data_IF_398688081306
#
_entry.id   IF_398688081306
#
_cell.length_a   1.000
_cell.length_b   1.000
_cell.length_c   1.000
_cell.angle_alpha   90.00
_cell.angle_beta   90.00
_cell.angle_gamma   90.00
#
_symmetry.space_group_name_H-M   'P 1'
#
loop_
_entity.id
_entity.type
_entity.pdbx_description
1 polymer ?
#
# COMPACT_ATOMS: atom_id res chain seq x y z
N UNK A 1 20.52 12.46 12.96
CA UNK A 1 20.39 11.67 14.56
C UNK A 1 18.97 11.69 14.43
N UNK A 2 17.96 12.39 15.31
CA UNK A 2 16.58 12.03 15.78
C UNK A 2 16.10 11.59 14.13
N UNK A 3 16.13 12.91 13.04
CA UNK A 3 15.00 12.46 11.75
C UNK A 3 15.75 11.13 10.78
N UNK A 4 16.48 10.73 10.91
CA UNK A 4 16.80 9.59 10.69
C UNK A 4 17.05 8.02 11.49
N UNK A 5 16.85 8.32 12.45
CA UNK A 5 16.36 7.20 13.41
C UNK A 5 14.72 6.96 13.25
N UNK A 6 14.03 7.99 12.92
CA UNK A 6 11.90 8.15 12.48
C UNK A 6 12.42 7.55 11.08
N UNK A 7 13.79 7.83 9.81
CA UNK A 7 13.74 7.47 8.54
C UNK A 7 13.69 5.78 8.87
N UNK A 8 14.86 5.28 9.11
CA UNK A 8 14.98 3.90 9.39
C UNK A 8 13.90 3.14 9.96
N UNK A 9 13.71 3.62 11.28
CA UNK A 9 13.01 3.14 12.39
C UNK A 9 11.96 2.83 11.66
N UNK A 10 11.24 3.73 10.92
CA UNK A 10 9.79 3.85 9.82
C UNK A 10 10.04 2.69 8.84
N UNK A 11 10.84 2.99 7.68
CA UNK A 11 11.07 1.51 7.52
C UNK A 11 11.41 0.23 7.30
N UNK A 12 11.58 0.30 8.47
CA UNK A 12 11.87 -1.12 9.02
C UNK A 12 10.43 -1.68 9.51
N UNK A 13 9.75 -0.86 10.56
CA UNK A 13 8.49 -1.29 11.22
C UNK A 13 7.97 -1.51 9.79
N UNK A 14 7.59 -0.58 8.77
CA UNK A 14 6.73 -1.36 7.24
C UNK A 14 7.45 -2.28 6.68
N UNK A 15 8.37 -2.24 6.67
CA UNK A 15 9.08 -3.38 6.24
C UNK A 15 8.93 -4.59 6.41
N UNK A 16 9.50 -4.79 8.12
CA UNK A 16 8.67 -5.91 8.67
C UNK A 16 7.24 -6.60 8.85
N UNK A 17 6.34 -5.64 8.63
CA UNK A 17 4.71 -5.76 8.45
C UNK A 17 4.21 -6.84 7.42
N UNK A 18 4.92 -6.99 6.52
CA UNK A 18 4.90 -7.94 5.01
C UNK A 18 5.20 -9.02 5.29
N UNK A 19 6.25 -9.43 6.75
CA UNK A 19 6.86 -11.23 6.66
C UNK A 19 5.51 -12.09 7.19
N UNK A 20 4.74 -11.44 8.23
CA UNK A 20 3.77 -12.55 8.85
C UNK A 20 3.13 -13.12 7.43
N UNK A 21 2.55 -12.61 6.96
CA UNK A 21 1.58 -12.96 5.98
C UNK A 21 2.64 -13.96 4.99
N UNK A 22 3.92 -14.23 4.88
CA UNK A 22 4.80 -14.63 3.77
C UNK A 22 5.18 -15.84 4.66
N UNK A 23 5.25 -15.91 5.92
CA UNK A 23 5.66 -17.04 6.76
C UNK A 23 4.58 -17.92 6.95
N UNK A 24 3.26 -16.95 7.48
CA UNK A 24 1.98 -18.04 7.34
C UNK A 24 1.90 -18.87 6.26
N UNK A 25 1.98 -18.27 5.13
CA UNK A 25 1.82 -19.16 3.89
C UNK A 25 2.74 -20.26 3.51
N UNK A 26 4.36 -20.02 3.98
CA UNK A 26 5.01 -20.82 4.34
C UNK A 26 4.71 -21.66 5.24
N UNK A 27 4.47 -21.71 6.42
CA UNK A 27 4.13 -22.30 7.71
C UNK A 27 2.84 -23.81 7.34
N UNK A 28 1.63 -22.89 6.56
CA UNK A 28 0.52 -23.61 6.21
C UNK A 28 0.24 -24.12 5.16
N UNK A 29 1.65 -23.97 4.33
CA UNK A 29 1.97 -24.32 2.62
C UNK A 29 0.30 -24.24 1.94
N UNK A 30 0.10 -23.35 2.24
CA UNK A 30 -0.90 -22.63 1.33
C UNK A 30 -0.81 -20.98 0.98
N UNK A 31 -1.13 -20.74 0.09
CA UNK A 31 -1.03 -18.88 -0.34
C UNK A 31 -2.73 -18.58 -0.51
N UNK A 32 -3.69 -19.55 -0.84
CA UNK A 32 -4.88 -19.41 -1.44
C UNK A 32 -5.97 -18.21 -0.36
N UNK A 33 -5.99 -18.22 1.01
CA UNK A 33 -6.46 -16.84 1.84
C UNK A 33 -5.98 -15.57 1.22
N UNK A 34 -4.98 -15.11 0.59
CA UNK A 34 -4.94 -14.53 -0.35
C UNK A 34 -4.95 -14.11 -1.35
N UNK A 35 -5.88 -12.27 -1.15
CA UNK A 35 -6.77 -11.91 -2.46
C UNK A 35 -5.90 -11.86 -3.28
N UNK A 36 -6.48 -12.43 -4.61
CA UNK A 36 -5.56 -11.77 -6.08
C UNK A 36 -5.89 -10.45 -6.25
N UNK A 37 -6.84 -10.16 -6.00
CA UNK A 37 -7.28 -8.79 -6.31
C UNK A 37 -6.57 -7.41 -5.28
N UNK A 38 -6.11 -7.80 -4.32
CA UNK A 38 -5.66 -7.47 -3.23
C UNK A 38 -3.87 -7.08 -3.32
N UNK A 39 -3.57 -8.10 -3.91
CA UNK A 39 -2.26 -8.51 -4.37
C UNK A 39 -1.67 -7.69 -5.50
N UNK A 40 -2.72 -7.58 -7.00
CA UNK A 40 -2.47 -6.79 -7.73
C UNK A 40 -2.59 -5.26 -7.89
N UNK A 41 -3.63 -4.56 -6.48
CA UNK A 41 -3.58 -3.73 -6.49
C UNK A 41 -2.33 -3.40 -5.26
N UNK A 42 -2.20 -4.06 -4.65
CA UNK A 42 -1.13 -3.29 -3.79
C UNK A 42 0.92 -3.46 -4.69
N UNK A 43 0.93 -4.32 -5.94
CA UNK A 43 2.10 -4.95 -6.43
C UNK A 43 1.87 -3.06 -7.57
N UNK A 44 0.61 -2.64 -7.92
CA UNK A 44 0.45 -1.84 -8.78
C UNK A 44 0.63 -0.37 -8.56
N UNK A 45 0.38 -0.20 -6.76
CA UNK A 45 0.34 0.34 -6.44
C UNK A 45 2.00 0.93 -5.72
N UNK A 46 3.13 -0.16 -5.50
CA UNK A 46 4.21 -0.04 -5.28
C UNK A 46 4.98 -0.08 -6.55
N UNK A 47 4.26 -0.53 -7.47
CA UNK A 47 5.33 -0.37 -8.67
C UNK A 47 5.16 1.67 -8.96
N UNK A 48 4.06 1.94 -8.83
CA UNK A 48 3.94 3.36 -8.69
C UNK A 48 5.01 4.58 -7.90
N UNK A 49 4.60 3.76 -6.68
CA UNK A 49 5.66 4.79 -5.94
C UNK A 49 6.98 4.64 -5.86
N UNK A 50 7.70 2.97 -6.03
CA UNK A 50 9.14 3.08 -6.63
C UNK A 50 9.04 3.76 -7.57
N UNK A 51 8.60 3.39 -8.67
CA UNK A 51 8.97 4.75 -9.59
C UNK A 51 8.80 5.74 -8.85
N UNK A 52 8.17 6.85 -8.85
CA UNK A 52 8.16 7.60 -8.54
C UNK A 52 9.20 8.62 -7.20
N UNK A 53 9.50 7.77 -6.47
CA UNK A 53 10.31 7.69 -5.14
C UNK A 53 12.27 8.06 -6.15
N UNK A 54 12.02 6.35 -7.13
CA UNK A 54 13.36 6.22 -8.00
C UNK A 54 13.69 7.78 -8.88
N UNK A 55 12.67 8.63 -9.70
CA UNK A 55 12.97 9.42 -10.27
C UNK A 55 12.95 10.76 -9.34
N UNK A 56 12.45 10.67 -8.69
CA UNK A 56 12.55 12.16 -7.73
C UNK A 56 13.72 11.69 -7.18
N UNK A 57 14.72 10.57 -7.06
CA UNK A 57 16.42 10.71 -6.09
C UNK A 57 16.94 10.40 -6.83
N UNK A 58 17.30 9.97 -7.98
CA UNK A 58 18.06 9.92 -9.24
C UNK A 58 18.01 11.12 -10.59
N UNK A 59 16.83 11.22 -10.68
CA UNK A 59 16.63 11.80 -12.04
C UNK A 59 17.03 13.32 -11.77
N UNK A 60 17.71 13.96 -12.51
CA UNK A 60 18.28 15.19 -12.38
C UNK A 60 17.09 16.70 -12.63
N UNK A 61 17.00 15.91 -14.07
CA UNK A 61 15.05 16.82 -14.45
C UNK A 61 14.26 16.70 -13.51
N UNK A 62 13.70 15.29 -13.21
CA UNK A 62 12.64 15.67 -11.88
C UNK A 62 13.24 16.55 -10.84
N UNK A 63 14.12 16.55 -10.53
CA UNK A 63 15.01 17.22 -9.41
C UNK A 63 14.99 18.77 -9.47
N UNK A 64 15.04 19.50 -10.68
CA UNK A 64 15.33 20.20 -11.42
C UNK A 64 13.52 20.96 -11.24
N UNK A 65 12.92 20.16 -12.14
CA UNK A 65 11.97 20.60 -12.04
C UNK A 65 11.38 20.83 -10.64
N UNK A 66 11.51 19.94 -9.12
CA UNK A 66 10.82 20.10 -8.42
C UNK A 66 11.89 21.40 -7.80
N UNK A 67 12.36 22.00 -7.56
CA UNK A 67 13.48 22.81 -7.21
C UNK A 67 12.34 24.13 -8.33
N UNK A 68 12.14 23.97 -9.08
CA UNK A 68 11.25 25.16 -10.00
C UNK A 68 10.36 25.30 -9.37
N UNK A 69 9.62 24.55 -8.97
CA UNK A 69 8.32 24.39 -8.13
C UNK A 69 7.90 24.71 -6.59
N UNK A 70 8.84 24.57 -6.10
CA UNK A 70 9.08 24.36 -4.71
C UNK A 70 10.27 25.51 -4.18
N UNK A 71 10.56 26.48 -4.42
CA UNK A 71 11.49 27.47 -4.15
C UNK A 71 12.73 27.00 -3.98
N UNK A 72 13.32 26.30 -4.90
CA UNK A 72 14.45 25.76 -4.99
C UNK A 72 14.80 24.45 -3.78
N UNK A 73 13.81 24.33 -3.03
CA UNK A 73 13.99 23.12 -2.52
C UNK A 73 13.83 21.82 -2.79
N UNK A 74 14.32 20.76 -2.30
CA UNK A 74 14.95 19.59 -2.90
C UNK A 74 13.80 18.53 -1.93
N UNK A 75 13.55 17.17 -2.71
CA UNK A 75 12.37 16.35 -2.24
C UNK A 75 12.57 15.86 -0.99
N UNK A 76 12.08 15.56 0.42
CA UNK A 76 12.33 14.72 1.45
C UNK A 76 12.61 13.38 1.36
N UNK A 77 13.65 13.24 0.28
CA UNK A 77 13.84 11.71 0.23
C UNK A 77 14.76 11.11 0.95
N UNK A 78 14.73 10.11 1.34
CA UNK A 78 16.66 9.37 2.27
C UNK A 78 16.64 8.09 1.03
N UNK A 79 17.67 7.79 1.81
CA UNK A 79 17.87 5.68 1.50
C UNK A 79 17.13 5.20 2.29
N UNK A 80 16.09 5.29 3.69
CA UNK A 80 15.08 4.69 3.66
C UNK A 80 13.99 4.69 2.96
N UNK A 81 13.25 5.61 2.16
CA UNK A 81 12.39 5.76 1.67
C UNK A 81 12.21 4.93 0.15
N UNK A 82 13.58 5.26 -0.32
CA UNK A 82 13.60 3.87 -1.50
C UNK A 82 13.52 2.62 -0.80
N UNK A 83 14.75 2.47 0.01
CA UNK A 83 14.28 1.01 0.97
C UNK A 83 13.34 0.81 1.18
N UNK A 84 12.12 1.32 1.72
CA UNK A 84 10.99 0.85 1.59
C UNK A 84 9.97 0.70 0.86
N UNK A 85 10.10 1.36 -0.45
CA UNK A 85 9.69 1.68 -2.04
C UNK A 85 9.94 0.16 -1.98
N UNK A 86 11.44 -0.19 -2.81
CA UNK A 86 11.35 -1.23 -3.42
C UNK A 86 11.41 -2.79 -2.84
N UNK A 87 11.78 -2.75 -1.36
CA UNK A 87 12.01 -3.79 -0.29
C UNK A 87 9.81 -4.08 -0.22
N UNK A 88 9.03 -2.99 -0.07
CA UNK A 88 7.26 -3.87 -0.06
C UNK A 88 6.96 -4.02 -1.39
N UNK A 89 8.10 -3.52 -2.44
CA UNK A 89 7.68 -3.75 -3.94
C UNK A 89 7.90 -5.37 -3.79
N UNK A 90 9.80 -5.84 -3.57
CA UNK A 90 10.08 -7.11 -3.90
C UNK A 90 9.38 -8.44 -2.91
N UNK A 91 9.09 -7.70 -1.54
CA UNK A 91 8.12 -9.05 -0.57
C UNK A 91 6.28 -9.09 -1.30
N UNK A 92 5.97 -8.31 -2.23
CA UNK A 92 4.68 -8.36 -2.91
C UNK A 92 4.90 -9.04 -4.32
N UNK A 93 5.96 -9.09 -4.68
CA UNK A 93 6.42 -10.04 -6.04
C UNK A 93 6.61 -11.45 -5.47
N UNK A 94 7.34 -11.54 -4.10
CA UNK A 94 7.53 -13.21 -3.61
C UNK A 94 5.97 -13.29 -3.28
N UNK A 95 5.29 -12.30 -2.55
CA UNK A 95 3.94 -12.92 -2.48
C UNK A 95 3.00 -13.66 -3.89
N UNK A 96 3.29 -12.65 -4.86
CA UNK A 96 2.33 -13.32 -5.83
C UNK A 96 3.27 -14.57 -6.52
N UNK A 97 4.45 -14.99 -6.12
CA UNK A 97 4.96 -16.51 -6.96
C UNK A 97 4.58 -17.66 -6.15
N UNK A 98 4.50 -16.90 -4.55
CA UNK A 98 3.39 -18.34 -3.57
C UNK A 98 2.14 -17.84 -3.77
N UNK A 99 1.58 -16.87 -4.68
CA UNK A 99 0.16 -17.46 -5.06
C UNK A 99 0.36 -17.98 -6.33
N UNK A 100 0.72 -18.11 -7.15
CA UNK A 100 0.63 -18.32 -8.96
C UNK A 100 1.51 -19.68 -8.96
N UNK A 101 2.71 -19.48 -8.54
CA UNK A 101 4.12 -20.34 -8.40
C UNK A 101 3.89 -21.24 -7.42
N UNK A 102 2.79 -20.87 -6.19
CA UNK A 102 3.29 -21.70 -4.86
C UNK A 102 3.24 -23.42 -5.23
N UNK A 103 2.58 -24.08 -6.05
CA UNK A 103 2.21 -25.35 -6.30
C UNK A 103 4.07 -25.92 -6.68
N UNK A 104 4.44 -24.89 -7.53
CA UNK A 104 5.70 -25.74 -8.43
C UNK A 104 7.01 -24.99 -7.70
N UNK A 105 7.17 -23.52 -7.27
CA UNK A 105 8.38 -23.07 -6.61
C UNK A 105 8.28 -23.04 -4.54
N UNK A 106 7.15 -23.58 -4.58
CA UNK A 106 6.99 -23.75 -3.00
C UNK A 106 6.48 -24.58 -2.62
N UNK A 107 6.51 -25.48 -3.45
CA UNK A 107 5.74 -26.54 -2.76
C UNK A 107 4.71 -26.65 -2.09
N UNK A 108 3.87 -25.91 -2.47
CA UNK A 108 2.52 -25.35 -1.61
C UNK A 108 1.49 -26.71 -2.04
N UNK A 109 0.47 -26.07 -1.14
CA UNK A 109 -0.84 -27.03 -1.80
C UNK A 109 -2.10 -26.38 -1.95
N UNK A 110 -1.82 -25.08 -2.99
CA UNK A 110 -2.91 -24.27 -3.09
C UNK A 110 -3.89 -24.92 -4.07
N UNK A 111 -5.45 -24.84 -3.29
CA UNK A 111 -6.43 -25.34 -4.54
C UNK A 111 -7.29 -24.15 -5.46
N UNK A 112 -6.34 -23.35 -5.68
CA UNK A 112 -7.15 -22.48 -6.02
C UNK A 112 -7.04 -22.82 -7.39
N UNK A 113 -8.08 -22.84 -8.30
CA UNK A 113 -8.38 -23.13 -9.78
C UNK A 113 -8.59 -22.07 -10.56
N UNK A 114 -8.63 -20.15 -10.31
CA UNK A 114 -8.76 -19.44 -10.62
C UNK A 114 -7.78 -17.99 -10.41
N UNK A 115 -7.13 -17.84 -11.02
CA UNK A 115 -6.29 -16.76 -11.58
C UNK A 115 -7.03 -14.94 -11.61
N UNK A 116 -8.37 -15.21 -12.02
CA UNK A 116 -9.30 -13.85 -12.95
C UNK A 116 -8.77 -12.71 -11.81
N UNK A 117 -8.63 -11.74 -11.80
CA UNK A 117 -9.02 -10.80 -11.26
C UNK A 117 -10.00 -10.22 -11.39
N UNK A 118 -10.98 -10.11 -9.96
CA UNK A 118 -12.26 -9.01 -10.15
C UNK A 118 -12.87 -7.92 -11.37
N UNK A 119 -13.73 -8.09 -11.86
CA UNK A 119 -14.42 -6.63 -12.98
C UNK A 119 -13.71 -5.21 -12.37
N UNK A 120 -14.17 -5.24 -11.10
CA UNK A 120 -13.92 -3.88 -10.40
C UNK A 120 -12.48 -3.37 -10.13
N UNK A 121 -11.82 -4.46 -9.84
CA UNK A 121 -10.14 -4.46 -9.92
C UNK A 121 -9.40 -4.09 -10.92
N UNK A 122 -10.02 -4.80 -12.40
CA UNK A 122 -9.44 -4.83 -13.62
C UNK A 122 -9.95 -3.23 -13.83
N UNK A 123 -11.31 -2.65 -13.58
CA UNK A 123 -11.77 -1.19 -14.05
C UNK A 123 -10.95 -0.18 -13.28
N UNK A 124 -10.45 0.04 -12.18
CA UNK A 124 -9.62 0.13 -11.53
C UNK A 124 -8.16 0.58 -12.22
N UNK A 125 -7.53 -0.42 -12.18
CA UNK A 125 -6.31 -0.54 -13.35
C UNK A 125 -6.46 -0.05 -14.29
N UNK A 126 -7.54 0.15 -15.39
CA UNK A 126 -7.73 0.75 -16.20
C UNK A 126 -7.75 2.22 -16.11
N UNK A 127 -8.68 2.65 -14.86
CA UNK A 127 -8.66 3.81 -14.94
C UNK A 127 -7.38 4.77 -14.64
N UNK A 128 -6.62 3.68 -13.64
CA UNK A 128 -4.93 4.64 -13.15
C UNK A 128 -4.26 4.55 -14.55
N UNK A 129 -4.16 2.91 -15.12
CA UNK A 129 -3.69 3.67 -16.40
C UNK A 129 -3.99 4.60 -17.62
N UNK A 130 -5.68 4.95 -17.81
CA UNK A 130 -5.72 6.29 -18.76
C UNK A 130 -5.56 7.63 -18.08
N UNK A 131 -5.38 7.49 -16.57
CA UNK A 131 -5.01 8.65 -15.67
C UNK A 131 -3.37 9.13 -15.91
N UNK A 132 -2.84 8.47 -15.87
CA UNK A 132 -1.29 8.49 -16.20
C UNK A 132 -1.40 8.57 -17.86
N UNK A 133 -1.55 7.95 -18.90
CA UNK A 133 -1.57 8.48 -20.01
C UNK A 133 -2.35 9.81 -20.33
N UNK A 134 -3.63 10.16 -19.81
CA UNK A 134 -3.97 11.76 -19.55
C UNK A 134 -2.45 13.02 -19.37
N UNK A 135 -2.20 12.32 -18.21
CA UNK A 135 -1.07 13.31 -17.54
C UNK A 135 0.57 12.81 -18.44
N UNK A 136 0.59 12.00 -18.84
CA UNK A 136 1.87 11.60 -19.84
C UNK A 136 1.53 12.66 -21.71
N UNK A 137 0.40 12.54 -21.79
CA UNK A 137 0.02 13.25 -22.75
C UNK A 137 0.07 14.58 -22.59
N UNK A 138 -0.42 14.98 -21.50
CA UNK A 138 -0.55 16.46 -21.27
C UNK A 138 0.43 17.68 -21.60
N UNK A 139 0.37 18.70 -21.78
CA UNK A 139 1.66 19.72 -22.03
C UNK A 139 1.55 20.62 -20.33
N UNK A 140 2.38 20.24 -19.82
CA UNK A 140 2.79 21.25 -18.31
C UNK A 140 4.35 20.96 -18.68
N UNK A 141 5.01 22.25 -18.55
CA UNK A 141 6.42 22.71 -18.25
C UNK A 141 7.25 21.43 -17.26
N UNK A 142 6.24 21.14 -16.56
CA UNK A 142 6.86 20.15 -15.27
C UNK A 142 6.61 18.61 -15.27
N UNK A 143 5.93 18.48 -16.17
CA UNK A 143 5.75 17.05 -16.91
C UNK A 143 5.90 16.15 -16.15
N UNK A 144 7.77 15.74 -15.99
CA UNK A 144 8.13 14.66 -15.06
C UNK A 144 7.81 14.40 -13.82
N UNK A 145 7.71 15.74 -13.02
CA UNK A 145 7.70 16.31 -11.57
C UNK A 145 6.09 15.83 -11.65
N UNK A 146 5.22 16.46 -12.24
CA UNK A 146 3.55 15.75 -12.42
C UNK A 146 3.41 13.91 -12.24
N UNK A 147 4.26 13.48 -13.28
CA UNK A 147 3.99 12.22 -13.33
C UNK A 147 4.62 11.54 -11.75
N UNK A 148 5.53 11.61 -11.03
CA UNK A 148 6.39 11.36 -10.38
C UNK A 148 5.26 11.80 -9.24
N UNK A 149 4.89 12.52 -8.81
CA UNK A 149 3.65 13.43 -7.99
C UNK A 149 2.48 12.23 -7.89
N UNK A 150 1.90 12.17 -8.92
CA UNK A 150 0.67 11.65 -9.88
C UNK A 150 0.68 9.97 -9.33
N UNK A 151 2.16 9.35 -9.73
CA UNK A 151 2.56 8.25 -9.02
C UNK A 151 2.33 7.83 -7.55
N UNK A 152 3.30 8.51 -6.94
CA UNK A 152 2.86 8.52 -5.67
C UNK A 152 1.66 8.94 -5.00
N UNK A 153 0.32 9.41 -5.38
CA UNK A 153 -0.67 9.65 -5.34
C UNK A 153 -1.55 8.49 -5.78
N UNK A 154 -1.32 7.81 -6.71
CA UNK A 154 -2.20 6.46 -7.04
C UNK A 154 -1.45 5.31 -5.90
N UNK A 155 -0.37 5.26 -5.50
CA UNK A 155 0.01 4.04 -4.23
C UNK A 155 -1.44 4.70 -3.24
N UNK A 156 -1.68 6.04 -2.95
CA UNK A 156 -2.38 6.46 -1.85
C UNK A 156 -3.69 5.88 -2.12
N UNK A 157 -4.47 6.28 -3.36
CA UNK A 157 -5.52 5.68 -3.73
C UNK A 157 -5.74 4.47 -3.67
N UNK A 158 -4.26 3.55 -4.14
CA UNK A 158 -4.67 1.90 -4.11
C UNK A 158 -5.20 1.38 -2.88
N UNK A 159 -4.32 2.37 -2.08
CA UNK A 159 -4.44 1.87 -0.46
C UNK A 159 -5.55 2.46 0.13
N UNK A 160 -6.04 3.49 -0.22
CA UNK A 160 -8.05 3.24 0.27
C UNK A 160 -9.01 2.40 -0.42
N UNK A 161 -8.39 2.43 -1.49
CA UNK A 161 -9.63 1.25 -2.04
C UNK A 161 -9.55 -0.32 -1.90
N UNK A 162 -8.03 -0.42 -1.41
CA UNK A 162 -8.25 -1.80 -0.52
C UNK A 162 -8.77 -1.94 0.97
N UNK A 163 -8.29 -0.73 1.32
CA UNK A 163 -8.66 -1.03 3.03
C UNK A 163 -10.38 -1.01 3.42
N UNK A 164 -10.89 0.15 2.61
CA UNK A 164 -12.17 0.37 2.75
C UNK A 164 -13.46 -0.60 2.25
N UNK A 165 -12.99 -1.86 1.43
CA UNK A 165 -13.82 -2.49 1.36
C UNK A 165 -13.16 -3.97 2.61
N UNK A 166 -12.13 -4.12 3.32
CA UNK A 166 -11.47 -4.57 4.66
C UNK A 166 -12.51 -4.23 5.43
N UNK A 167 -12.23 -2.97 6.01
CA UNK A 167 -13.14 -2.58 7.16
C UNK A 167 -14.37 -2.49 7.07
N UNK A 168 -15.97 -2.38 5.81
CA UNK A 168 -16.59 -2.85 5.77
C UNK A 168 -17.11 -4.82 5.57
N UNK A 169 -15.68 -5.16 5.49
CA UNK A 169 -16.48 -7.02 5.41
C UNK A 169 -16.25 -7.23 7.34
N UNK A 170 -15.31 -6.50 7.86
CA UNK A 170 -14.56 -6.86 9.23
C UNK A 170 -16.49 -6.09 10.05
N UNK A 171 -17.22 -5.04 9.92
CA UNK A 171 -17.97 -4.74 10.12
C UNK A 171 -19.27 -5.54 10.07
N UNK A 172 -19.52 -6.08 8.52
CA UNK A 172 -20.71 -7.19 8.37
C UNK A 172 -20.62 -8.32 9.32
N UNK A 173 -19.05 -8.36 9.71
CA UNK A 173 -18.91 -10.69 9.97
C UNK A 173 -18.58 -9.91 11.37
N UNK A 174 -18.89 -8.41 12.04
CA UNK A 174 -18.52 -8.75 13.27
C UNK A 174 -17.35 -9.14 13.88
N UNK A 175 -16.23 -9.88 12.92
CA UNK A 175 -14.74 -10.42 13.43
C UNK A 175 -13.64 -9.64 12.99
N UNK A 176 -12.46 -10.10 13.86
CA UNK A 176 -11.18 -9.72 12.92
C UNK A 176 -10.63 -10.66 12.87
N UNK A 177 -11.01 -12.53 13.10
CA UNK A 177 -10.28 -13.56 12.26
C UNK A 177 -9.54 -13.22 11.10
N UNK A 178 -8.38 -13.55 11.20
CA UNK A 178 -7.58 -13.52 9.89
C UNK A 178 -6.79 -12.17 9.69
N UNK A 179 -6.83 -11.29 10.54
CA UNK A 179 -6.38 -10.02 10.84
C UNK A 179 -5.09 -10.18 12.04
N UNK A 180 -3.58 -9.87 11.12
CA UNK A 180 -2.30 -9.92 12.31
C UNK A 180 -2.89 -8.38 13.25
N UNK A 181 -3.08 -8.67 14.40
CA UNK A 181 -2.76 -7.40 15.43
C UNK A 181 -1.57 -6.92 15.15
N UNK A 182 -0.71 -7.87 15.28
CA UNK A 182 1.20 -6.99 15.03
C UNK A 182 1.54 -6.62 13.75
N UNK A 183 1.08 -6.84 12.53
CA UNK A 183 1.30 -6.11 12.00
C UNK A 183 0.21 -4.74 11.56
N UNK A 184 -0.82 -4.34 12.30
CA UNK A 184 -1.05 -3.12 12.79
C UNK A 184 -0.56 -2.35 13.22
N UNK A 185 -0.06 -2.89 14.26
CA UNK A 185 0.64 -2.09 15.24
C UNK A 185 2.20 -1.93 14.35
N UNK A 186 2.54 -2.42 13.81
CA UNK A 186 3.92 -2.14 13.42
C UNK A 186 3.69 -1.13 12.37
N UNK A 187 2.41 -1.39 11.34
CA UNK A 187 2.15 0.01 10.46
C UNK A 187 1.46 1.16 11.01
N UNK A 188 0.94 1.28 12.22
CA UNK A 188 0.83 2.09 13.20
C UNK A 188 1.81 2.99 13.58
N UNK A 189 3.09 2.38 14.35
CA UNK A 189 4.23 3.05 14.59
C UNK A 189 5.02 3.15 13.20
N UNK A 190 4.84 2.63 12.42
CA UNK A 190 5.80 2.77 11.17
C UNK A 190 5.35 4.61 10.73
N UNK A 191 3.98 4.41 10.66
CA UNK A 191 3.37 5.58 10.14
C UNK A 191 3.27 6.80 11.49
N UNK A 192 3.46 6.71 12.40
CA UNK A 192 4.15 7.90 13.41
C UNK A 192 5.33 8.26 13.02
N UNK A 193 6.48 7.54 12.40
CA UNK A 193 7.96 7.46 12.36
C UNK A 193 7.96 8.30 10.92
N UNK A 194 7.71 8.10 10.26
CA UNK A 194 7.33 8.58 8.70
C UNK A 194 6.73 10.11 9.01
N UNK A 195 6.10 10.19 9.57
CA UNK A 195 5.35 11.42 10.32
C UNK A 195 6.03 12.70 11.11
N UNK A 196 6.61 11.92 11.66
CA UNK A 196 8.07 12.31 12.48
C UNK A 196 9.00 12.89 12.23
N UNK A 197 9.68 11.79 11.51
CA UNK A 197 10.45 12.73 10.28
C UNK A 197 10.69 13.52 9.44
N UNK A 198 8.97 13.52 8.77
CA UNK A 198 8.51 14.55 7.55
C UNK A 198 8.64 15.74 8.44
N UNK A 199 8.15 15.82 9.66
CA UNK A 199 7.82 17.23 10.22
C UNK A 199 9.20 17.88 11.00
N UNK A 200 10.14 16.91 11.46
CA UNK A 200 11.32 17.16 11.85
C UNK A 200 11.97 17.77 10.97
N UNK A 201 12.24 17.48 9.47
CA UNK A 201 12.56 17.66 8.50
C UNK A 201 12.62 18.94 7.53
N UNK A 202 11.24 18.88 7.86
CA UNK A 202 10.45 20.33 7.05
C UNK A 202 11.02 21.43 7.59
N UNK A 203 11.32 22.61 6.67
CA UNK A 203 11.30 24.01 6.96
C UNK A 203 10.46 24.49 6.18
N UNK A 204 9.43 24.00 5.50
CA UNK A 204 8.21 24.86 4.34
C UNK A 204 7.47 25.42 5.26
N UNK A 205 6.14 25.53 5.02
CA UNK A 205 4.94 26.17 5.46
C UNK A 205 4.43 24.63 4.80
N UNK A 206 3.41 24.50 5.94
CA UNK A 206 3.18 23.08 5.75
C UNK A 206 1.98 22.57 5.01
N UNK A 207 1.45 23.93 4.05
CA UNK A 207 0.51 23.22 2.83
C UNK A 207 1.18 23.08 1.66
N UNK A 208 2.68 23.59 1.53
CA UNK A 208 3.92 23.44 0.78
C UNK A 208 4.93 21.99 0.48
N UNK A 209 4.92 22.01 2.16
CA UNK A 209 5.66 20.92 2.60
C UNK A 209 4.95 19.74 2.61
N UNK A 210 3.36 19.63 2.42
CA UNK A 210 2.47 18.32 2.44
C UNK A 210 2.60 18.28 0.77
N UNK A 211 2.24 19.15 0.16
CA UNK A 211 2.56 19.16 -1.34
C UNK A 211 3.43 18.91 -2.13
N UNK A 212 4.79 18.81 -1.64
CA UNK A 212 5.80 18.77 -2.29
C UNK A 212 6.09 16.97 -1.72
N UNK A 213 5.99 16.55 -0.66
CA UNK A 213 6.01 15.07 -0.16
C UNK A 213 4.73 14.04 0.01
N UNK A 214 3.52 14.67 -0.43
CA UNK A 214 1.91 14.15 -0.73
C UNK A 214 1.97 12.76 -0.26
N UNK A 215 3.04 12.18 -1.86
CA UNK A 215 3.16 10.38 -1.57
C UNK A 215 3.50 9.72 0.04
N UNK A 216 4.79 10.46 0.54
CA UNK A 216 5.15 10.05 1.98
C UNK A 216 4.07 10.23 2.90
N UNK A 217 3.72 11.59 3.23
CA UNK A 217 2.46 12.09 4.18
C UNK A 217 1.36 11.36 3.99
N UNK A 218 0.93 11.42 2.66
CA UNK A 218 -0.62 10.76 2.35
C UNK A 218 -0.37 9.02 2.80
N UNK A 219 0.43 8.27 2.69
CA UNK A 219 0.72 6.79 2.86
C UNK A 219 0.81 6.71 4.67
N UNK A 220 1.20 7.54 5.06
CA UNK A 220 1.23 7.41 6.46
C UNK A 220 0.28 7.95 6.71
N UNK A 221 -0.62 9.08 6.94
CA UNK A 221 -1.67 9.54 7.32
C UNK A 221 -3.38 8.08 6.73
N UNK A 222 -2.85 8.14 5.79
CA UNK A 222 -4.13 6.87 5.52
C UNK A 222 -4.05 5.37 6.19
N UNK A 223 -2.29 4.93 6.13
CA UNK A 223 -2.25 3.87 7.02
C UNK A 223 -2.28 4.41 8.92
N UNK A 224 -2.62 5.60 9.32
CA UNK A 224 -2.79 6.02 10.74
C UNK A 224 -4.05 5.61 10.62
N UNK A 225 -5.16 6.20 9.64
CA UNK A 225 -6.45 6.23 9.94
C UNK A 225 -7.23 4.92 9.77
N UNK A 226 -6.18 3.98 9.18
CA UNK A 226 -7.22 2.62 9.18
C UNK A 226 -6.36 1.67 10.15
N UNK A 227 -5.32 1.91 10.30
CA UNK A 227 -4.69 1.25 11.44
C UNK A 227 -5.75 1.50 13.28
N UNK A 228 -6.13 2.46 12.95
CA UNK A 228 -6.88 3.02 14.41
C UNK A 228 -8.57 2.62 13.63
N UNK A 229 -8.64 2.42 12.92
CA UNK A 229 -10.32 1.79 12.72
C UNK A 229 -9.97 0.38 12.73
N UNK A 230 -8.84 -0.46 12.91
CA UNK A 230 -8.46 -1.80 13.36
C UNK A 230 -8.86 -1.99 14.53
N UNK A 231 -7.62 -0.69 15.36
CA UNK A 231 -7.50 -0.81 16.85
C UNK A 231 -9.06 -1.07 17.61
N UNK A 232 -9.61 0.07 16.74
CA UNK A 232 -11.00 -0.13 17.38
C UNK A 232 -11.99 -0.92 17.17
N UNK A 233 -11.65 -1.79 15.74
CA UNK A 233 -12.52 -2.88 15.53
C UNK A 233 -11.86 -4.44 16.47
N UNK A 234 -10.73 -4.35 17.11
CA UNK A 234 -10.20 -4.88 17.57
C UNK A 234 -10.85 -5.53 19.02
N UNK A 235 -11.13 -3.95 19.23
CA UNK A 235 -11.86 -3.83 20.93
C UNK A 235 -13.41 -3.95 20.77
N UNK A 236 -14.10 -4.49 19.62
CA UNK A 236 -15.46 -4.72 19.77
C UNK A 236 -15.90 -5.80 18.93
N UNK A 237 -14.91 -6.35 18.02
CA UNK A 237 -15.10 -7.73 17.62
C UNK A 237 -14.84 -9.25 18.09
N UNK A 238 -15.26 -9.90 17.63
CA UNK A 238 -14.43 -11.47 18.22
C UNK A 238 -13.55 -11.42 16.89
N UNK A 239 -12.28 -12.78 17.80
CA UNK A 239 -11.32 -12.98 16.99
C UNK A 239 -11.53 -14.43 16.19
N UNK A 240 -12.72 -15.05 16.65
CA UNK A 240 -13.03 -16.14 16.27
C UNK A 240 -13.88 -16.52 14.63
N UNK A 241 -13.58 -17.29 13.74
CA UNK A 241 -14.02 -17.42 12.75
C UNK A 241 -15.71 -16.72 12.92
N UNK A 242 -15.94 -16.26 11.26
CA UNK A 242 -17.36 -16.01 11.77
C UNK A 242 -18.16 -17.37 11.50
N UNK A 243 -19.22 -17.30 12.44
CA UNK A 243 -20.02 -18.76 12.61
C UNK A 243 -20.88 -19.09 10.89
N UNK A 244 -20.30 -19.97 10.13
CA UNK A 244 -20.57 -19.43 8.50
C UNK A 244 -22.48 -20.06 9.09
N UNK A 245 -23.13 -18.56 8.96
CA UNK A 245 -24.53 -18.68 9.18
C UNK A 245 -25.16 -19.42 7.81
N UNK A 246 -25.54 -20.45 8.71
CA UNK A 246 -25.82 -21.63 7.29
C UNK A 246 -27.16 -21.37 6.54
N UNK A 247 -27.96 -20.02 6.60
CA UNK A 247 -28.97 -19.36 6.42
C UNK A 247 -28.71 -18.68 5.01
N UNK A 248 -28.09 -18.11 4.13
CA UNK A 248 -27.78 -17.39 3.23
C UNK A 248 -27.29 -18.12 2.08
N UNK A 249 -27.37 -19.18 1.86
CA UNK A 249 -27.17 -19.97 1.23
C UNK A 249 -29.02 -20.07 0.12
N UNK A 250 -29.92 -19.58 0.97
CA UNK A 250 -31.68 -19.59 0.44
C UNK A 250 -32.27 -18.30 -0.11
N UNK A 251 -31.34 -17.43 0.00
CA UNK A 251 -31.79 -16.01 -0.48
C UNK A 251 -30.99 -16.22 -2.07
N UNK A 252 -31.40 -16.30 -3.03
CA UNK A 252 -31.53 -15.82 -4.28
C UNK A 252 -30.53 -15.23 -4.68
N UNK A 253 -29.36 -15.83 -5.37
CA UNK A 253 -28.87 -14.71 -7.01
C UNK A 253 -29.37 -14.92 -8.08
N UNK A 254 -30.28 -14.31 -8.23
CA UNK A 254 -30.74 -14.46 -9.56
C UNK A 254 -29.80 -14.04 -10.82
N UNK A 255 -29.14 -14.78 -11.69
CA UNK A 255 -28.72 -14.13 -12.55
C UNK A 255 -29.22 -12.73 -12.93
N UNK A 256 -28.23 -11.66 -13.21
CA UNK A 256 -27.91 -11.11 -14.10
C UNK A 256 -26.95 -10.26 -13.81
#
# INVERSE_FOLDING_TARGET
MLAEFCGWGYAVLWGVSFYPSLILNWSIKSADSISLDYLVLNICGYLCYSCSIFQMFFNSLVRQQFQLVYDGSLPLLTLADLFYAFHGLLLQCILLTQVIFGNYLWKFKNERRSYNVDKFTKVIILAFACYLLIIYVGFSTNKELELCLNLATLKIFASLIKYIPQVRFNMRRRSMYGISRIQVYLDASGAILCLSEFFIKNNLPITEAINSNRGKVGIAVITLLFASIFIFQFSLYTDQPPELKKNDIELGYTKI
#
